data_IF_501066811317
#
_entry.id   IF_501066811317
#
_cell.length_a   1.000
_cell.length_b   1.000
_cell.length_c   1.000
_cell.angle_alpha   90.00
_cell.angle_beta   90.00
_cell.angle_gamma   90.00
#
_symmetry.space_group_name_H-M   'P 1'
#
loop_
_entity.id
_entity.type
_entity.pdbx_description
1 polymer ?
#
# COMPACT_ATOMS: atom_id res chain seq x y z
N UNK A 1 -10.41 17.31 -10.35
CA UNK A 1 -9.97 17.12 -9.17
C UNK A 1 -9.75 17.97 -8.44
N UNK A 2 -9.99 18.62 -6.85
CA UNK A 2 -9.57 19.59 -6.50
C UNK A 2 -7.86 19.74 -5.78
N UNK A 3 -7.22 20.92 -6.24
CA UNK A 3 -6.12 21.13 -5.08
C UNK A 3 -5.85 20.60 -3.60
N UNK A 4 -7.23 21.31 -3.63
CA UNK A 4 -7.22 20.65 -2.02
C UNK A 4 -7.12 18.97 -1.68
N UNK A 5 -6.88 18.85 -2.40
CA UNK A 5 -6.69 17.37 -2.21
C UNK A 5 -5.09 16.51 -2.70
N UNK A 6 -4.29 17.82 -2.75
CA UNK A 6 -2.73 17.69 -3.05
C UNK A 6 -2.22 16.68 -1.81
N UNK A 7 -1.45 15.93 -2.42
CA UNK A 7 -1.11 14.43 -1.94
C UNK A 7 -2.01 13.71 -0.81
N UNK A 8 -3.04 13.92 -0.68
CA UNK A 8 -4.25 13.33 0.30
C UNK A 8 -3.70 12.12 1.28
N UNK A 9 -4.26 13.09 2.61
CA UNK A 9 -4.15 11.90 3.60
C UNK A 9 -4.65 11.32 3.88
N UNK A 10 -4.76 9.88 4.55
CA UNK A 10 -6.05 8.98 5.27
C UNK A 10 -6.92 9.81 5.63
N UNK A 11 -8.34 9.52 5.20
CA UNK A 11 -9.48 10.13 5.68
C UNK A 11 -9.83 8.89 7.31
N UNK A 12 -10.38 9.42 8.14
CA UNK A 12 -11.03 8.59 9.62
C UNK A 12 -11.52 7.35 9.67
N UNK A 13 -12.18 7.40 7.79
CA UNK A 13 -12.32 6.20 7.64
C UNK A 13 -11.58 4.97 7.04
N UNK A 14 -10.33 5.61 6.32
CA UNK A 14 -8.98 4.95 5.83
C UNK A 14 -8.24 4.13 7.04
N UNK A 15 -8.00 5.34 7.90
CA UNK A 15 -7.32 5.46 9.13
C UNK A 15 -8.23 3.81 9.83
N UNK A 16 -9.45 4.00 9.93
CA UNK A 16 -10.14 2.74 10.52
C UNK A 16 -10.07 1.42 10.02
N UNK A 17 -9.66 1.47 8.47
CA UNK A 17 -9.26 0.25 7.45
C UNK A 17 -8.06 -0.14 8.14
N UNK A 18 -6.79 0.65 8.12
CA UNK A 18 -5.46 0.36 8.79
C UNK A 18 -5.69 -0.23 10.09
N UNK A 19 -6.44 0.19 11.00
CA UNK A 19 -6.40 -0.47 12.06
C UNK A 19 -6.99 -1.70 12.30
N UNK A 20 -7.78 -2.19 11.18
CA UNK A 20 -8.24 -3.49 10.87
C UNK A 20 -7.80 -3.89 10.04
N UNK A 21 -6.59 -3.63 9.74
CA UNK A 21 -5.52 -4.62 8.68
C UNK A 21 -4.30 -4.91 9.61
N UNK A 22 -4.07 -3.87 10.49
CA UNK A 22 -2.70 -4.06 11.47
C UNK A 22 -3.42 -5.00 12.84
N UNK A 23 -5.06 -5.15 12.94
CA UNK A 23 -4.96 -6.23 14.19
C UNK A 23 -4.76 -7.63 13.50
N UNK A 24 -5.17 -7.94 11.79
CA UNK A 24 -4.76 -9.00 11.44
C UNK A 24 -3.82 -9.42 11.07
N UNK A 25 -2.95 -8.72 10.61
CA UNK A 25 -1.17 -8.53 10.43
C UNK A 25 -0.44 -9.36 11.58
N UNK A 26 -0.98 -8.61 12.80
CA UNK A 26 -0.45 -8.98 14.34
C UNK A 26 -0.95 -11.00 14.36
N UNK A 27 -2.51 -10.57 14.23
CA UNK A 27 -3.40 -11.72 14.67
C UNK A 27 -2.44 -13.19 14.06
N UNK A 28 -2.46 -12.86 12.82
CA UNK A 28 -1.65 -13.39 12.26
C UNK A 28 -0.15 -14.26 12.55
N UNK A 29 0.50 -13.76 12.60
CA UNK A 29 1.92 -14.02 12.92
C UNK A 29 2.82 -12.91 11.82
N UNK A 30 2.12 -12.36 10.65
CA UNK A 30 3.20 -11.65 9.73
C UNK A 30 4.12 -10.69 9.88
N UNK A 31 3.22 -9.96 10.89
CA UNK A 31 4.24 -8.94 11.47
C UNK A 31 5.58 -9.22 11.54
N UNK A 32 5.67 -10.31 12.32
CA UNK A 32 6.97 -10.81 12.45
C UNK A 32 7.77 -11.58 11.41
N UNK A 33 7.13 -11.59 10.32
CA UNK A 33 7.53 -12.32 9.60
C UNK A 33 8.25 -11.62 8.45
N UNK A 34 7.58 -10.28 8.23
CA UNK A 34 8.06 -9.23 7.26
C UNK A 34 9.23 -8.42 7.48
N UNK A 35 10.15 -8.65 6.47
CA UNK A 35 11.75 -8.55 6.44
C UNK A 35 12.00 -6.84 5.85
N UNK A 36 11.07 -6.30 5.50
CA UNK A 36 11.08 -5.28 4.09
C UNK A 36 9.71 -4.52 4.13
N UNK A 37 9.55 -3.34 4.37
CA UNK A 37 8.07 -2.96 4.09
C UNK A 37 8.57 -1.40 3.03
N UNK A 38 7.89 -1.65 1.72
CA UNK A 38 8.06 -1.19 0.47
C UNK A 38 6.87 -0.35 0.42
N UNK A 39 6.93 0.95 0.75
CA UNK A 39 5.61 1.96 0.30
C UNK A 39 5.93 3.25 -1.03
N UNK A 40 5.23 3.24 -2.06
CA UNK A 40 4.96 4.30 -2.68
C UNK A 40 5.31 5.91 -2.08
N UNK A 41 5.53 6.59 -2.16
CA UNK A 41 5.99 8.27 -1.47
C UNK A 41 5.06 8.83 -1.66
N UNK A 42 3.78 8.43 -1.57
CA UNK A 42 2.37 9.57 -1.62
C UNK A 42 1.98 9.23 0.10
N UNK A 43 1.45 10.12 0.80
CA UNK A 43 1.27 10.53 2.52
C UNK A 43 0.18 9.54 2.77
N UNK A 44 -0.80 9.36 1.93
CA UNK A 44 -1.64 8.29 2.20
C UNK A 44 -1.09 6.90 2.67
N UNK A 45 -0.14 6.35 1.27
CA UNK A 45 0.26 5.10 1.35
C UNK A 45 1.31 5.21 2.47
N UNK A 46 2.10 5.72 2.85
CA UNK A 46 3.28 5.73 4.00
C UNK A 46 2.31 6.06 5.19
N UNK A 47 1.17 6.13 5.80
CA UNK A 47 0.46 6.27 6.81
C UNK A 47 -0.09 5.17 6.61
N UNK A 48 -0.53 4.58 5.45
CA UNK A 48 -1.02 3.40 5.46
C UNK A 48 0.23 2.02 6.14
N UNK A 49 1.24 2.15 5.48
CA UNK A 49 2.19 1.37 5.51
C UNK A 49 2.64 1.81 6.93
N UNK A 50 3.24 2.41 7.25
CA UNK A 50 3.37 2.49 8.76
C UNK A 50 2.06 2.51 9.96
N UNK A 51 1.42 2.83 9.60
CA UNK A 51 0.17 1.96 10.23
C UNK A 51 -0.21 0.68 10.44
N UNK A 52 0.19 0.05 9.36
CA UNK A 52 -0.29 -1.63 9.49
C UNK A 52 0.72 -1.86 9.97
N UNK A 53 2.00 -1.53 9.79
CA UNK A 53 3.39 -2.34 9.80
C UNK A 53 4.20 -1.99 10.84
N UNK A 54 4.32 -0.59 11.35
CA UNK A 54 5.14 0.44 12.22
C UNK A 54 4.89 -0.78 13.60
N UNK A 55 5.60 0.00 14.07
CA UNK A 55 5.70 -0.43 15.58
C UNK A 55 4.79 0.57 16.47
N UNK A 56 4.69 -0.41 17.76
CA UNK A 56 3.45 0.17 18.92
C UNK A 56 3.76 1.28 19.24
N UNK A 57 2.86 2.16 19.84
CA UNK A 57 2.76 3.64 20.28
C UNK A 57 4.65 3.79 20.84
N UNK A 58 5.26 5.32 19.98
CA UNK A 58 6.50 5.76 20.90
C UNK A 58 6.17 5.99 21.91
N UNK A 59 7.19 6.01 23.05
CA UNK A 59 7.60 5.98 24.83
C UNK A 59 8.38 6.81 24.68
N UNK A 60 8.29 7.93 25.84
CA UNK A 60 9.33 9.02 25.65
C UNK A 60 11.13 7.58 26.41
N UNK A 61 11.70 8.30 26.21
CA UNK A 61 13.34 7.75 26.71
C UNK A 61 13.69 6.74 25.11
N UNK A 62 13.24 6.52 24.10
CA UNK A 62 13.84 5.74 23.47
C UNK A 62 14.71 6.72 22.27
N UNK A 63 15.82 6.14 22.24
CA UNK A 63 16.78 6.31 21.35
C UNK A 63 17.03 6.30 19.70
N UNK A 64 15.62 6.22 19.07
CA UNK A 64 15.54 5.98 17.73
C UNK A 64 14.27 6.96 17.10
N UNK A 65 15.09 7.50 15.54
CA UNK A 65 13.52 8.14 15.50
C UNK A 65 12.48 7.46 15.48
N UNK A 66 11.27 8.33 15.38
CA UNK A 66 9.75 8.11 15.19
C UNK A 66 9.79 7.49 13.87
N UNK A 67 9.44 6.47 13.10
CA UNK A 67 8.77 6.06 12.68
C UNK A 67 7.29 6.63 11.90
N UNK A 68 6.55 7.34 12.30
CA UNK A 68 5.69 8.41 11.86
C UNK A 68 5.78 9.02 13.12
N UNK A 69 5.72 10.77 12.98
CA UNK A 69 5.64 11.80 14.62
C UNK A 69 3.82 12.00 14.74
N UNK A 70 3.50 12.28 15.96
CA UNK A 70 2.30 12.45 15.91
C UNK A 70 1.66 13.59 15.41
N UNK A 71 0.36 13.42 15.27
CA UNK A 71 -0.23 14.18 14.03
C UNK A 71 0.31 14.24 12.76
N UNK A 72 1.11 13.33 12.18
CA UNK A 72 1.01 13.20 11.08
C UNK A 72 0.63 13.60 9.77
N UNK A 73 0.44 14.19 9.05
CA UNK A 73 -0.75 15.16 8.06
C UNK A 73 -2.18 14.91 8.57
N UNK A 74 -2.42 16.06 9.83
CA UNK A 74 -3.41 16.12 10.51
C UNK A 74 -4.16 14.84 10.85
N UNK A 75 -3.68 13.56 11.13
CA UNK A 75 -3.92 12.36 11.24
C UNK A 75 -4.82 12.45 12.52
N UNK A 76 -4.45 13.02 13.47
CA UNK A 76 -4.90 12.60 14.97
C UNK A 76 -4.63 11.81 15.60
N UNK A 77 -3.26 10.78 14.91
CA UNK A 77 -3.02 9.86 15.44
C UNK A 77 -1.97 10.25 16.39
N UNK A 78 -1.38 9.34 17.43
CA UNK A 78 0.13 9.21 17.90
C UNK A 78 0.99 9.03 17.53
N UNK A 79 1.94 8.97 17.74
CA UNK A 79 3.31 8.93 17.24
C UNK A 79 3.64 7.15 17.23
N UNK A 80 4.34 6.83 16.26
CA UNK A 80 4.56 5.06 15.65
C UNK A 80 6.10 5.38 16.03
N UNK A 81 6.69 3.71 16.46
CA UNK A 81 7.67 3.28 16.83
C UNK A 81 8.59 3.13 15.28
N UNK A 82 9.43 2.98 15.46
CA UNK A 82 10.72 2.12 14.73
C UNK A 82 11.01 1.46 15.59
N UNK A 83 10.84 0.71 16.63
CA UNK A 83 11.16 -0.44 17.22
C UNK A 83 10.33 -1.15 16.93
N UNK A 84 11.16 -2.44 17.01
CA UNK A 84 10.20 -3.66 16.51
C UNK A 84 9.53 -3.95 14.97
N UNK A 85 9.85 -3.36 14.16
CA UNK A 85 9.10 -3.32 13.12
C UNK A 85 10.22 -3.48 12.31
N UNK A 86 10.19 -4.27 10.87
CA UNK A 86 10.80 -4.07 9.46
C UNK A 86 11.16 -2.45 8.99
N UNK A 87 12.40 -2.46 8.81
CA UNK A 87 13.05 -1.30 7.90
C UNK A 87 11.69 -1.01 6.92
N UNK A 88 12.04 0.57 6.69
CA UNK A 88 11.04 0.72 5.52
C UNK A 88 11.58 1.97 4.68
N UNK A 89 10.90 1.73 3.36
CA UNK A 89 11.63 2.32 2.30
C UNK A 89 10.59 2.81 1.01
N UNK A 90 10.97 4.28 0.79
CA UNK A 90 10.08 4.71 -0.48
C UNK A 90 10.48 4.92 -1.74
N UNK A 91 9.64 4.27 -2.39
CA UNK A 91 9.94 3.91 -4.27
C UNK A 91 9.48 4.81 -4.96
N UNK A 92 9.21 5.40 -5.66
CA UNK A 92 8.87 6.21 -6.98
C UNK A 92 8.04 5.35 -7.56
N UNK A 93 8.59 4.11 -7.89
CA UNK A 93 7.98 3.42 -9.26
C UNK A 93 7.18 2.69 -9.11
N UNK A 94 6.58 2.45 -7.44
CA UNK A 94 4.93 2.17 -7.32
C UNK A 94 4.11 2.75 -6.73
N UNK A 95 4.22 4.05 -7.63
CA UNK A 95 2.98 5.00 -7.37
C UNK A 95 1.98 4.54 -8.14
N UNK A 96 0.61 5.24 -7.70
CA UNK A 96 -0.49 5.12 -8.80
C UNK A 96 -0.18 6.02 -9.73
N UNK A 97 -1.16 6.10 -10.77
CA UNK A 97 -0.92 6.75 -12.34
C UNK A 97 -0.09 8.39 -12.23
N UNK A 98 0.76 8.78 -12.78
CA UNK A 98 1.38 10.03 -12.57
C UNK A 98 0.19 10.84 -12.90
N UNK A 99 0.50 12.22 -13.00
CA UNK A 99 0.14 13.62 -13.59
C UNK A 99 -1.25 13.77 -13.65
N UNK A 100 -1.76 14.77 -14.03
CA UNK A 100 -3.32 15.33 -13.75
C UNK A 100 -4.28 15.65 -12.22
N UNK A 101 -3.91 14.84 -11.89
CA UNK A 101 -4.36 14.72 -10.30
C UNK A 101 -3.70 14.90 -9.26
N UNK A 102 -4.26 15.95 -8.35
CA UNK A 102 -3.31 16.89 -7.41
C UNK A 102 -3.15 15.86 -6.34
N UNK A 103 -4.02 14.85 -6.09
CA UNK A 103 -4.10 14.01 -5.10
C UNK A 103 -2.62 12.94 -5.64
N UNK A 104 -2.33 12.40 -6.55
CA UNK A 104 -0.90 11.63 -6.88
C UNK A 104 0.44 12.24 -7.41
N UNK A 105 0.21 13.60 -7.13
CA UNK A 105 1.38 14.63 -6.93
C UNK A 105 2.09 14.15 -5.32
N UNK A 106 3.25 14.53 -5.19
CA UNK A 106 3.80 13.91 -3.49
C UNK A 106 4.22 15.01 -3.02
N UNK A 107 4.71 15.39 -2.20
CA UNK A 107 5.11 16.33 -1.82
C UNK A 107 6.63 16.69 -1.62
N UNK A 108 6.89 17.43 -1.41
CA UNK A 108 8.71 17.23 -1.35
C UNK A 108 9.03 16.28 -0.09
N UNK A 109 10.46 15.78 -0.47
CA UNK A 109 11.67 14.59 0.54
C UNK A 109 11.83 15.77 1.48
N UNK A 110 11.77 17.11 1.32
CA UNK A 110 12.14 17.49 2.96
C UNK A 110 11.04 17.73 3.66
N UNK A 111 10.08 17.99 2.86
CA UNK A 111 8.62 17.76 3.54
C UNK A 111 8.59 16.61 4.28
N UNK A 112 8.28 15.29 3.94
CA UNK A 112 8.42 14.24 3.87
C UNK A 112 9.11 13.84 5.23
N UNK A 113 10.65 13.82 5.79
CA UNK A 113 11.54 13.31 6.47
C UNK A 113 10.89 13.89 7.55
N UNK A 114 10.42 15.43 8.32
CA UNK A 114 10.10 15.49 9.72
C UNK A 114 8.99 14.55 10.18
N UNK A 115 8.11 14.32 9.16
CA UNK A 115 6.73 13.32 9.14
C UNK A 115 6.79 12.21 9.52
N UNK A 116 8.17 11.56 8.98
CA UNK A 116 7.98 10.00 8.70
C UNK A 116 9.61 10.18 9.12
N UNK A 117 10.83 9.94 10.12
CA UNK A 117 12.08 10.24 9.93
C UNK A 117 12.39 9.13 9.94
N UNK A 118 12.22 7.71 10.06
CA UNK A 118 12.69 6.28 10.11
C UNK A 118 12.08 5.78 8.68
N UNK A 119 11.91 6.74 7.68
CA UNK A 119 11.22 5.65 6.16
C UNK A 119 12.46 6.45 5.52
N UNK A 120 13.16 5.34 4.93
CA UNK A 120 14.51 5.47 3.60
C UNK A 120 13.66 6.31 2.55
N UNK A 121 13.92 7.23 2.34
CA UNK A 121 13.89 8.26 0.82
C UNK A 121 15.51 8.05 -0.14
N UNK A 122 16.45 7.18 0.19
CA UNK A 122 17.58 7.26 -0.37
C UNK A 122 17.54 6.75 -1.83
N UNK A 123 16.32 6.14 -2.39
CA UNK A 123 16.16 5.53 -3.81
C UNK A 123 15.14 6.76 -4.58
N UNK A 124 15.33 8.21 -3.71
CA UNK A 124 14.39 8.89 -4.69
C UNK A 124 15.24 10.16 -5.02
N UNK A 125 15.36 10.50 -6.29
CA UNK A 125 16.99 11.27 -6.72
C UNK A 125 16.67 12.46 -6.64
N UNK A 126 15.21 13.22 -7.04
CA UNK A 126 14.81 14.40 -6.57
C UNK A 126 13.69 14.83 -5.65
N UNK A 127 14.32 15.94 -5.24
CA UNK A 127 13.20 16.16 -3.85
C UNK A 127 11.86 16.81 -4.07
N UNK A 128 11.81 17.67 -5.00
CA UNK A 128 10.27 18.20 -5.49
C UNK A 128 9.97 16.26 -6.37
N UNK A 129 8.85 16.70 -6.68
CA UNK A 129 7.80 15.57 -7.63
C UNK A 129 8.12 16.31 -8.89
N UNK A 130 9.05 15.68 -9.71
CA UNK A 130 9.91 15.43 -11.19
C UNK A 130 9.06 15.08 -12.05
N UNK A 131 7.66 13.82 -11.67
CA UNK A 131 7.31 13.08 -12.34
C UNK A 131 6.19 13.17 -13.07
N UNK A 132 5.62 13.78 -11.96
CA UNK A 132 3.78 14.37 -12.06
C UNK A 132 3.96 15.05 -13.11
N UNK A 133 3.05 15.61 -13.90
CA UNK A 133 2.67 16.23 -14.91
C UNK A 133 1.27 16.94 -14.99
N UNK A 134 0.86 17.98 -14.50
CA UNK A 134 0.05 18.87 -14.40
C UNK A 134 -1.14 18.62 -15.64
N UNK A 135 -0.69 18.27 -16.91
CA UNK A 135 -1.58 18.18 -18.01
C UNK A 135 -1.61 17.15 -18.84
N UNK A 136 -0.76 15.68 -18.54
CA UNK A 136 -0.43 14.60 -19.07
C UNK A 136 -0.84 13.23 -18.04
N UNK A 137 -1.83 12.72 -18.37
CA UNK A 137 -2.15 11.47 -17.43
C UNK A 137 -1.25 10.43 -17.95
N UNK A 138 -0.73 9.64 -17.19
CA UNK A 138 0.28 8.62 -17.29
C UNK A 138 -0.79 7.75 -18.25
N UNK A 139 -0.49 7.01 -19.09
CA UNK A 139 -1.29 6.14 -20.01
C UNK A 139 -1.18 4.44 -19.15
N UNK A 140 -2.18 3.83 -18.89
CA UNK A 140 -1.87 2.57 -18.35
C UNK A 140 -1.02 1.58 -19.09
N UNK A 141 -0.64 1.39 -20.04
CA UNK A 141 0.78 0.89 -20.66
C UNK A 141 1.71 1.50 -20.27
N UNK A 142 1.81 2.42 -20.18
CA UNK A 142 3.45 3.43 -19.31
C UNK A 142 3.15 2.73 -17.87
N UNK A 143 1.95 2.62 -17.08
CA UNK A 143 2.07 2.56 -15.43
C UNK A 143 2.28 0.74 -15.48
N UNK A 144 1.52 -0.14 -16.29
CA UNK A 144 1.78 -1.31 -16.28
C UNK A 144 3.77 -1.45 -16.69
N UNK A 145 4.37 -1.04 -17.43
CA UNK A 145 5.63 -0.83 -18.13
C UNK A 145 6.74 -0.50 -16.68
N UNK A 146 6.02 0.53 -16.15
CA UNK A 146 6.92 0.80 -14.69
C UNK A 146 6.84 0.07 -13.66
N UNK A 147 5.56 -0.39 -13.31
CA UNK A 147 5.10 -1.62 -12.93
C UNK A 147 6.00 -2.89 -12.75
N UNK A 148 6.38 -3.59 -14.16
CA UNK A 148 7.44 -4.31 -14.53
C UNK A 148 8.63 -3.79 -14.02
N UNK A 149 9.10 -2.70 -14.79
CA UNK A 149 10.90 -2.31 -13.80
C UNK A 149 10.71 -2.04 -12.51
N UNK A 150 9.53 -2.17 -11.75
CA UNK A 150 9.27 -2.42 -10.27
C UNK A 150 9.39 -3.97 -9.83
N UNK A 151 8.74 -4.36 -10.84
CA UNK A 151 9.05 -6.21 -10.26
C UNK A 151 10.54 -6.56 -11.03
N UNK A 152 10.97 -6.31 -11.49
CA UNK A 152 12.40 -6.78 -12.06
C UNK A 152 13.98 -5.88 -11.03
N UNK A 153 13.61 -4.70 -10.32
CA UNK A 153 14.06 -4.32 -9.11
C UNK A 153 13.65 -5.00 -7.94
N UNK A 154 12.72 -5.43 -7.90
CA UNK A 154 12.14 -6.85 -6.80
C UNK A 154 12.83 -7.96 -6.85
N UNK A 155 13.31 -8.48 -7.81
CA UNK A 155 13.81 -9.35 -7.77
C UNK A 155 15.47 -9.47 -7.38
N UNK A 156 15.81 -8.03 -7.07
CA UNK A 156 17.17 -8.31 -6.65
C UNK A 156 17.19 -8.15 -5.21
N UNK A 157 16.29 -7.76 -4.44
CA UNK A 157 16.37 -7.95 -3.03
C UNK A 157 16.92 -8.89 -2.54
N UNK A 158 17.23 -8.82 -1.37
CA UNK A 158 17.71 -10.19 -0.51
C UNK A 158 16.47 -10.40 0.27
N UNK A 159 15.73 -9.40 0.85
CA UNK A 159 14.84 -10.25 1.92
C UNK A 159 13.60 -11.31 1.47
N UNK A 160 13.23 -11.80 1.83
CA UNK A 160 12.42 -12.95 1.67
C UNK A 160 10.61 -12.77 1.66
N UNK A 161 10.70 -11.96 2.63
CA UNK A 161 8.93 -11.52 3.11
C UNK A 161 9.16 -10.09 2.90
N UNK A 162 8.41 -9.42 2.02
CA UNK A 162 8.03 -8.23 1.46
C UNK A 162 6.94 -7.34 1.37
N UNK A 163 6.59 -6.67 2.61
CA UNK A 163 5.03 -5.90 2.21
C UNK A 163 5.37 -4.25 1.46
N UNK A 164 4.57 -4.54 0.58
CA UNK A 164 4.68 -3.25 -0.67
C UNK A 164 3.37 -3.01 -0.58
N UNK A 165 3.18 -1.54 -0.13
CA UNK A 165 2.27 -0.99 0.12
C UNK A 165 1.74 -0.12 -1.30
N UNK A 166 0.97 0.18 -1.51
CA UNK A 166 0.34 0.66 -3.27
C UNK A 166 -0.74 1.21 -3.44
N UNK A 167 -1.04 0.85 -4.30
CA UNK A 167 -2.01 1.89 -5.19
C UNK A 167 -2.69 0.88 -6.07
N UNK A 168 -3.92 1.07 -6.07
CA UNK A 168 -5.06 -0.42 -6.97
C UNK A 168 -4.95 0.05 -8.10
N UNK A 169 -4.15 1.20 -8.69
CA UNK A 169 -4.36 1.29 -10.31
C UNK A 169 -2.97 0.43 -11.00
N UNK A 170 -1.97 1.02 -9.78
CA UNK A 170 -0.57 0.29 -9.95
C UNK A 170 -0.21 -0.60 -9.75
N UNK A 171 -1.40 -1.57 -8.89
CA UNK A 171 -1.19 -2.84 -8.21
C UNK A 171 -2.50 -3.73 -9.89
N UNK A 172 -3.43 -3.24 -9.96
CA UNK A 172 -3.56 -3.77 -11.23
C UNK A 172 -3.23 -4.27 -12.30
N UNK A 173 -2.42 -2.96 -13.04
CA UNK A 173 -1.78 -2.79 -14.59
C UNK A 173 -0.58 -3.72 -14.30
N UNK A 174 0.07 -3.77 -13.20
CA UNK A 174 1.61 -3.98 -13.03
C UNK A 174 1.26 -5.92 -12.95
N UNK A 175 0.44 -6.16 -12.06
CA UNK A 175 -0.38 -7.63 -11.76
C UNK A 175 -0.84 -8.16 -13.15
N UNK A 176 -1.67 -7.06 -14.08
CA UNK A 176 -2.04 -7.82 -15.31
C UNK A 176 -0.62 -8.31 -16.40
N UNK A 177 -0.06 -7.26 -16.02
CA UNK A 177 1.31 -7.53 -17.08
C UNK A 177 2.22 -8.90 -17.05
N UNK A 178 2.02 -8.53 -15.69
CA UNK A 178 3.01 -9.73 -14.83
C UNK A 178 2.31 -10.85 -15.61
N UNK A 179 1.19 -11.18 -14.65
CA UNK A 179 0.36 -12.04 -15.12
C UNK A 179 0.32 -12.79 -17.13
N UNK A 180 0.74 -11.64 -17.59
CA UNK A 180 0.59 -12.09 -19.50
C UNK A 180 1.92 -12.81 -19.81
N UNK A 181 2.70 -12.13 -19.44
CA UNK A 181 4.30 -12.37 -19.14
C UNK A 181 4.81 -13.92 -18.82
N UNK A 182 4.46 -13.60 -18.14
CA UNK A 182 4.73 -15.16 -16.69
C UNK A 182 4.28 -16.36 -17.41
N UNK A 183 5.38 -17.24 -17.94
CA UNK A 183 5.05 -18.51 -18.74
C UNK A 183 3.77 -19.58 -17.51
N UNK A 184 3.12 -20.30 -18.96
CA UNK A 184 2.41 -20.95 -18.11
C UNK A 184 2.60 -21.89 -17.15
N UNK A 185 3.66 -21.98 -16.14
CA UNK A 185 4.12 -22.64 -14.72
C UNK A 185 3.59 -22.05 -13.88
N UNK A 186 3.51 -20.71 -14.14
CA UNK A 186 3.05 -19.67 -12.85
C UNK A 186 1.58 -19.81 -12.46
N UNK A 187 1.24 -20.02 -13.79
CA UNK A 187 -0.48 -20.48 -13.58
C UNK A 187 -0.78 -21.65 -12.82
N UNK A 188 0.02 -22.69 -13.44
CA UNK A 188 -0.57 -23.75 -12.64
C UNK A 188 -0.11 -23.73 -11.18
N UNK A 189 1.17 -23.11 -10.60
CA UNK A 189 1.73 -22.82 -9.00
C UNK A 189 0.87 -22.45 -8.24
N UNK A 190 0.16 -20.72 -9.01
CA UNK A 190 -1.00 -19.93 -8.25
C UNK A 190 -2.70 -21.01 -8.30
N UNK A 191 -2.34 -21.57 -9.29
CA UNK A 191 -3.98 -21.92 -9.25
C UNK A 191 -4.07 -23.14 -8.34
N UNK A 192 -3.22 -23.78 -7.62
CA UNK A 192 -2.67 -24.96 -6.80
C UNK A 192 -3.23 -24.14 -5.27
N UNK A 193 -2.81 -22.85 -5.80
CA UNK A 193 -2.56 -22.18 -3.92
C UNK A 193 -3.79 -21.83 -3.94
N UNK A 194 -4.69 -21.22 -4.93
CA UNK A 194 -6.60 -20.79 -4.43
C UNK A 194 -7.36 -21.89 -4.30
N UNK A 195 -6.59 -23.14 -4.92
CA UNK A 195 -7.38 -24.36 -4.09
C UNK A 195 -7.46 -24.51 -2.80
N UNK A 196 -6.68 -24.06 -1.66
CA UNK A 196 -6.44 -24.63 -0.68
C UNK A 196 -7.65 -23.30 0.06
N UNK A 197 -8.07 -22.57 -0.85
CA UNK A 197 -9.02 -21.02 -0.33
C UNK A 197 -10.58 -21.72 -0.67
N UNK A 198 -10.79 -23.15 -1.48
CA UNK A 198 -12.32 -23.62 -1.64
C UNK A 198 -12.96 -24.54 -0.65
N UNK A 199 -12.35 -24.32 0.01
CA UNK A 199 -13.77 -25.23 1.21
C UNK A 199 -14.85 -25.06 1.55
N UNK A 200 -15.49 -23.58 1.09
CA UNK A 200 -16.79 -23.77 1.46
C UNK A 200 -17.77 -22.67 -0.07
N UNK A 201 -17.40 -21.94 -1.21
CA UNK A 201 -17.89 -22.76 -2.30
C UNK A 201 -16.96 -23.13 -3.67
N UNK A 202 -17.69 -24.22 -4.14
CA UNK A 202 -17.31 -24.58 -5.43
C UNK A 202 -17.49 -23.76 -6.89
N UNK A 203 -16.08 -23.03 -6.88
CA UNK A 203 -15.54 -21.57 -7.82
C UNK A 203 -14.43 -22.10 -8.14
N UNK A 204 -14.07 -22.86 -9.22
CA UNK A 204 -12.22 -22.26 -9.57
C UNK A 204 -12.66 -20.85 -9.41
N UNK A 205 -11.33 -20.52 -8.83
CA UNK A 205 -11.11 -18.68 -9.10
C UNK A 205 -10.20 -18.58 -10.43
N UNK A 206 -10.47 -18.41 -11.48
CA UNK A 206 -9.36 -18.34 -12.53
C UNK A 206 -8.21 -17.34 -11.95
N UNK A 207 -7.09 -17.71 -11.97
CA UNK A 207 -5.90 -17.29 -11.20
C UNK A 207 -6.02 -15.78 -11.91
N UNK A 208 -6.12 -15.58 -12.86
CA UNK A 208 -5.95 -14.06 -14.02
C UNK A 208 -7.25 -13.48 -13.71
N UNK A 209 -8.27 -14.27 -13.32
CA UNK A 209 -9.35 -13.11 -12.85
C UNK A 209 -9.43 -12.68 -11.10
N UNK A 210 -7.96 -13.15 -10.47
CA UNK A 210 -7.86 -12.58 -9.24
C UNK A 210 -6.89 -12.06 -9.47
N UNK A 211 -5.69 -11.84 -10.34
CA UNK A 211 -4.74 -11.01 -10.14
C UNK A 211 -5.15 -9.79 -11.03
N UNK A 212 -6.47 -9.89 -11.92
CA UNK A 212 -7.15 -8.59 -12.65
C UNK A 212 -8.88 -8.11 -11.70
N UNK A 213 -8.49 -8.14 -10.52
CA UNK A 213 -9.32 -7.52 -9.71
C UNK A 213 -8.86 -6.30 -9.09
N UNK A 214 -9.58 -5.31 -9.25
CA UNK A 214 -8.46 -3.86 -8.48
C UNK A 214 -9.06 -4.00 -6.97
N UNK A 215 -8.22 -3.82 -6.13
CA UNK A 215 -7.52 -3.84 -4.63
C UNK A 215 -8.90 -2.87 -4.14
N UNK A 216 -9.27 -3.32 -3.05
CA UNK A 216 -10.22 -3.02 -2.16
C UNK A 216 -9.01 -2.06 -1.04
N UNK A 217 -9.36 -0.85 -0.26
CA UNK A 217 -8.69 -0.41 0.20
C UNK A 217 -8.27 -0.95 1.85
N UNK A 218 -7.15 -1.23 2.25
CA UNK A 218 -5.98 -1.91 2.95
C UNK A 218 -6.63 -3.33 2.50
N UNK A 219 -7.07 -3.98 1.63
CA UNK A 219 -6.82 -4.94 1.53
C UNK A 219 -5.52 -5.84 1.26
N UNK A 220 -5.00 -7.03 1.65
CA UNK A 220 -3.96 -7.41 1.46
C UNK A 220 -3.94 -8.81 0.75
N UNK A 221 -3.17 -8.83 -0.29
CA UNK A 221 -3.10 -10.54 -1.07
C UNK A 221 -1.38 -10.56 -1.42
N UNK A 222 -1.07 -11.88 -0.62
CA UNK A 222 0.28 -12.39 -0.37
C UNK A 222 0.70 -13.30 -2.11
N UNK A 223 1.56 -12.93 -2.76
CA UNK A 223 1.99 -13.64 -3.53
C UNK A 223 3.48 -14.05 -3.40
N UNK A 224 3.95 -15.39 -4.04
CA UNK A 224 5.09 -16.02 -3.99
C UNK A 224 5.58 -15.59 -5.61
N UNK A 225 7.11 -15.10 -5.08
CA UNK A 225 7.94 -15.48 -6.20
C UNK A 225 8.84 -15.96 -6.07
N UNK A 226 8.85 -16.81 -7.17
CA UNK A 226 9.63 -18.30 -7.33
C UNK A 226 10.63 -18.35 -8.44
N UNK A 227 11.87 -17.99 -8.20
CA UNK A 227 12.86 -18.50 -8.97
C UNK A 227 12.97 -20.05 -9.99
N UNK A 228 13.00 -19.33 -11.53
CA UNK A 228 12.48 -20.52 -12.21
C UNK A 228 13.67 -22.34 -12.11
N UNK A 229 14.68 -22.31 -11.24
CA UNK A 229 15.16 -22.70 -10.91
C UNK A 229 14.92 -24.00 -9.38
N UNK A 230 13.98 -22.87 -8.56
CA UNK A 230 13.94 -23.65 -7.51
C UNK A 230 12.19 -23.74 -6.98
N UNK A 231 11.47 -24.26 -7.72
CA UNK A 231 9.75 -24.76 -7.93
C UNK A 231 10.08 -25.96 -6.67
N UNK A 232 10.12 -25.00 -5.39
CA UNK A 232 9.38 -25.50 -4.10
C UNK A 232 8.07 -25.38 -3.24
N UNK A 233 7.17 -26.38 -2.57
CA UNK A 233 6.19 -26.09 -2.32
C UNK A 233 5.63 -24.90 -1.16
N UNK A 234 5.53 -24.08 -1.80
CA UNK A 234 5.35 -22.39 -1.01
C UNK A 234 3.92 -22.05 -1.55
N UNK A 235 2.94 -22.18 0.11
CA UNK A 235 1.71 -21.86 -0.01
C UNK A 235 1.49 -20.39 0.26
N UNK A 236 0.68 -19.14 0.33
CA UNK A 236 0.57 -17.68 0.70
C UNK A 236 -0.93 -17.92 1.77
N UNK A 237 -0.53 -17.70 2.74
CA UNK A 237 -1.67 -17.88 4.02
C UNK A 237 -1.66 -16.73 4.34
N UNK A 238 -1.85 -15.68 4.30
CA UNK A 238 -2.09 -14.34 4.73
C UNK A 238 -2.70 -13.00 4.51
N UNK A 239 -4.07 -13.19 3.08
CA UNK A 239 -4.52 -12.57 2.79
C UNK A 239 -6.05 -11.82 3.34
N UNK A 240 -6.23 -10.78 3.46
CA UNK A 240 -7.45 -10.08 4.16
C UNK A 240 -7.99 -9.23 2.90
N UNK A 241 -9.09 -9.40 2.94
CA UNK A 241 -10.07 -8.73 1.60
C UNK A 241 -10.32 -7.56 1.86
N UNK A 242 -9.92 -6.48 2.72
CA UNK A 242 -10.40 -5.26 3.20
C UNK A 242 -11.65 -5.18 4.31
N UNK A 243 -11.46 -4.55 5.38
CA UNK A 243 -12.90 -4.53 5.88
C UNK A 243 -13.44 -3.25 5.61
N UNK A 244 -14.93 -2.93 5.09
CA UNK A 244 -15.40 -1.94 4.68
C UNK A 244 -15.91 -1.45 6.11
N UNK A 245 -15.76 -0.95 6.97
CA UNK A 245 -16.27 -0.49 8.30
C UNK A 245 -17.75 0.40 7.66
N UNK A 246 -18.98 0.20 8.09
CA UNK A 246 -20.23 0.96 7.77
C UNK A 246 -19.97 2.25 7.82
N UNK A 247 -20.08 2.79 6.96
CA UNK A 247 -19.68 4.52 6.90
C UNK A 247 -19.70 4.50 5.10
N UNK A 248 -20.58 5.87 5.16
CA UNK A 248 -20.53 6.51 3.41
C UNK A 248 -18.89 6.86 3.21
N UNK A 249 -18.32 6.43 2.27
CA UNK A 249 -17.27 6.87 2.23
C UNK A 249 -17.01 8.35 1.32
N UNK A 250 -17.46 9.39 1.90
CA UNK A 250 -17.75 10.97 1.31
C UNK A 250 -16.21 11.78 1.44
N UNK A 251 -15.89 12.17 0.42
CA UNK A 251 -15.14 13.39 0.58
C UNK A 251 -14.93 14.08 2.20
N UNK A 252 -14.11 15.37 2.48
CA UNK A 252 -14.05 15.61 3.81
C UNK A 252 -15.14 16.50 4.22
N UNK A 253 -15.11 17.72 2.44
CA UNK A 253 -16.16 18.64 2.67
C UNK A 253 -17.43 18.56 2.65
N UNK A 254 -18.06 16.93 2.42
CA UNK A 254 -19.44 16.91 2.55
C UNK A 254 -19.79 16.44 3.90
N UNK A 255 -18.57 15.32 4.28
CA UNK A 255 -18.92 14.65 5.58
C UNK A 255 -19.48 16.51 6.88
N UNK A 256 -18.30 17.31 6.35
CA UNK A 256 -18.81 18.56 7.85
C UNK A 256 -20.28 19.40 7.19
N UNK A 257 -20.64 19.15 5.96
CA UNK A 257 -21.72 19.82 5.99
C UNK A 257 -23.26 19.13 6.22
N UNK A 258 -22.93 17.39 5.65
CA UNK A 258 -24.03 17.02 6.62
C UNK A 258 -24.12 17.11 8.22
N UNK A 259 -23.39 16.99 8.76
CA UNK A 259 -23.34 17.19 10.32
C UNK A 259 -23.93 18.57 10.79
N UNK A 260 -23.95 19.69 9.86
CA UNK A 260 -24.42 20.90 10.08
C UNK A 260 -25.99 21.02 9.46
N UNK A 261 -26.26 20.03 8.85
CA UNK A 261 -27.23 20.03 8.19
C UNK A 261 -28.78 19.19 9.41
N UNK A 262 -27.77 17.96 9.66
CA UNK A 262 -28.20 17.13 10.68
C UNK A 262 -28.92 18.15 12.18
N UNK A 263 -27.87 18.67 12.42
CA UNK A 263 -27.63 19.28 13.94
C UNK A 263 -28.94 20.81 13.74
N UNK A 264 -28.71 21.47 12.53
CA UNK A 264 -30.13 22.32 12.47
C UNK A 264 -31.64 21.41 12.09
N UNK A 265 -31.93 20.44 12.06
CA UNK A 265 -33.10 19.79 12.37
C UNK A 265 -33.29 18.99 13.53
N UNK A 266 -33.06 18.94 14.72
CA UNK A 266 -33.22 18.33 15.99
C UNK A 266 -33.75 19.83 17.16
#
# INVERSE_FOLDING_TARGET
>A
MSHDLFDAQLTPLGWSQVDGLREHVKKSGLAEKIELVISSPLLRTMQTAVGVFGGEKYTDGVNAPPLMVENAGHSGRPAVSSLNCPPFIAVETCREHLGVHPCDKRRSITEYRPLFPAIDFSLIENDEDVLWEPDVREANEAVALRGMKFMDWLWTREEKEIAIVSHSGFLFHTLSMYSKECHPTIRDEVSKQCAAFSYSRKRSLNIYKWFRRRFANCELRSMVLVDRSMLGSYSPRFNYPGKIPAGLDLPSDIADKKLVEEAEKN
#
